data_IF_833194334689
#
_entry.id   IF_833194334689
#
_cell.length_a   1.000
_cell.length_b   1.000
_cell.length_c   1.000
_cell.angle_alpha   90.00
_cell.angle_beta   90.00
_cell.angle_gamma   90.00
#
_symmetry.space_group_name_H-M   'P 1'
#
loop_
_entity.id
_entity.type
_entity.pdbx_description
1 polymer ?
#
# COMPACT_ATOMS: atom_id res chain seq x y z
N UNK A 1 65.33 -11.40 -10.71
CA UNK A 1 64.37 -12.00 -9.54
C UNK A 1 63.37 -10.71 -9.18
N UNK A 2 62.05 -10.50 -10.06
CA UNK A 2 61.10 -9.46 -9.09
C UNK A 2 60.56 -10.05 -8.20
N UNK A 3 60.67 -9.05 -7.04
CA UNK A 3 59.66 -9.38 -5.96
C UNK A 3 58.61 -9.37 -5.96
N UNK A 4 58.03 -10.28 -5.73
CA UNK A 4 56.47 -10.29 -5.56
C UNK A 4 56.02 -9.67 -4.20
N UNK A 5 55.04 -8.39 -4.54
CA UNK A 5 54.15 -7.63 -3.84
C UNK A 5 53.61 -8.47 -3.09
N UNK A 6 53.39 -9.00 -1.86
CA UNK A 6 52.49 -9.33 -0.86
C UNK A 6 51.51 -8.22 -0.81
N UNK A 7 50.33 -8.77 -1.34
CA UNK A 7 49.36 -7.32 -0.46
C UNK A 7 48.79 -8.19 1.00
N UNK A 8 49.11 -7.43 1.93
CA UNK A 8 48.94 -7.78 3.25
C UNK A 8 47.28 -7.48 4.08
N UNK A 9 46.42 -8.58 4.32
CA UNK A 9 45.34 -7.98 5.41
C UNK A 9 44.45 -6.84 5.01
N UNK A 10 43.30 -7.13 4.49
CA UNK A 10 42.56 -6.26 4.99
C UNK A 10 41.85 -6.57 6.12
N UNK A 11 42.20 -5.67 6.93
CA UNK A 11 41.63 -5.67 8.12
C UNK A 11 41.09 -4.15 8.37
N UNK A 12 39.87 -4.24 8.23
CA UNK A 12 38.64 -3.28 8.96
C UNK A 12 38.98 -2.02 8.93
N UNK A 13 39.94 -1.22 8.62
CA UNK A 13 39.98 -0.10 8.20
C UNK A 13 39.34 0.88 7.44
N UNK A 14 38.44 1.55 7.50
CA UNK A 14 37.24 2.13 6.41
C UNK A 14 38.48 3.44 6.20
N UNK A 15 38.71 3.26 5.28
CA UNK A 15 39.87 3.96 4.40
C UNK A 15 38.49 4.61 3.80
N UNK A 16 38.48 5.80 4.75
CA UNK A 16 37.39 7.00 4.31
C UNK A 16 38.45 8.01 3.03
N UNK A 17 38.11 7.55 2.06
CA UNK A 17 38.85 8.80 1.27
C UNK A 17 37.76 9.96 1.11
N UNK A 18 38.46 11.22 1.23
CA UNK A 18 37.67 12.59 1.21
C UNK A 18 37.29 12.82 -0.46
N UNK A 19 36.15 13.25 -0.38
CA UNK A 19 35.27 13.77 -1.35
C UNK A 19 36.12 14.68 -2.65
N UNK A 20 37.31 15.87 -1.62
CA UNK A 20 37.47 16.66 -2.58
C UNK A 20 38.80 16.16 -2.95
N UNK A 21 39.15 14.90 -2.55
CA UNK A 21 40.68 14.20 -3.24
C UNK A 21 40.64 13.56 -4.15
N UNK A 22 38.93 13.48 -4.52
CA UNK A 22 38.60 12.31 -5.55
C UNK A 22 39.11 13.06 -7.04
N UNK A 23 39.24 12.61 -8.57
CA UNK A 23 39.25 13.08 -9.88
C UNK A 23 37.87 13.79 -10.25
N UNK A 24 37.95 15.20 -10.55
CA UNK A 24 37.22 15.81 -11.06
C UNK A 24 36.31 15.29 -11.01
N UNK A 25 36.01 14.52 -12.38
CA UNK A 25 34.81 13.54 -12.98
C UNK A 25 34.15 12.43 -12.31
N UNK A 26 35.19 11.95 -11.20
CA UNK A 26 34.30 11.35 -9.81
C UNK A 26 33.58 12.03 -9.21
N UNK A 27 33.89 13.41 -8.96
CA UNK A 27 33.28 14.08 -7.81
C UNK A 27 31.72 14.09 -9.11
N UNK A 28 31.72 15.03 -10.07
CA UNK A 28 31.13 15.02 -10.72
C UNK A 28 30.18 13.83 -11.13
N UNK A 29 30.75 12.68 -11.32
CA UNK A 29 29.70 11.65 -11.06
C UNK A 29 28.94 11.47 -10.13
N UNK A 30 28.79 11.32 -9.12
CA UNK A 30 28.63 11.36 -7.64
C UNK A 30 27.76 13.08 -7.47
N UNK A 31 27.88 13.84 -7.84
CA UNK A 31 26.61 14.76 -7.59
C UNK A 31 26.17 14.63 -8.72
N UNK A 32 25.83 13.88 -9.54
CA UNK A 32 25.04 13.75 -11.10
C UNK A 32 23.87 12.61 -10.08
N UNK A 33 24.92 11.75 -9.57
CA UNK A 33 24.01 10.48 -8.64
C UNK A 33 23.27 10.96 -7.83
N UNK A 34 23.76 11.77 -6.78
CA UNK A 34 22.79 12.57 -5.90
C UNK A 34 21.57 13.32 -6.31
N UNK A 35 21.53 14.26 -7.44
CA UNK A 35 20.42 14.97 -7.81
C UNK A 35 19.61 13.77 -8.51
N UNK A 36 20.14 12.77 -9.10
CA UNK A 36 19.33 11.84 -9.59
C UNK A 36 18.18 11.59 -8.59
N UNK A 37 19.17 10.93 -7.61
CA UNK A 37 18.00 10.37 -6.34
C UNK A 37 17.63 11.39 -5.92
N UNK A 38 18.06 12.57 -5.66
CA UNK A 38 17.00 13.11 -4.55
C UNK A 38 15.58 13.54 -6.07
N UNK A 39 15.90 13.36 -7.35
CA UNK A 39 14.78 14.07 -8.40
C UNK A 39 13.85 12.50 -8.49
N UNK A 40 14.24 11.29 -8.25
CA UNK A 40 13.58 9.83 -8.43
C UNK A 40 12.97 9.73 -6.73
N UNK A 41 13.45 10.44 -5.59
CA UNK A 41 12.54 10.19 -4.58
C UNK A 41 11.59 11.09 -4.34
N UNK A 42 11.79 12.17 -4.88
CA UNK A 42 11.05 13.29 -5.21
C UNK A 42 9.77 12.66 -5.54
N UNK A 43 9.63 12.17 -7.08
CA UNK A 43 9.04 11.86 -7.94
C UNK A 43 8.14 10.30 -6.96
N UNK A 44 8.65 9.72 -6.77
CA UNK A 44 8.49 8.46 -5.84
C UNK A 44 7.30 8.66 -4.88
N UNK A 45 7.99 10.21 -3.54
CA UNK A 45 7.12 10.58 -2.56
C UNK A 45 5.65 11.25 -2.93
N UNK A 46 6.34 11.85 -4.36
CA UNK A 46 4.55 12.31 -5.00
C UNK A 46 3.77 11.71 -5.18
N UNK A 47 4.11 10.71 -5.80
CA UNK A 47 3.03 9.26 -6.53
C UNK A 47 2.40 8.30 -5.93
N UNK A 48 3.75 7.45 -5.13
CA UNK A 48 4.00 6.44 -4.35
C UNK A 48 3.84 6.64 -2.94
N UNK A 49 4.27 7.94 -2.39
CA UNK A 49 3.88 8.17 -0.85
C UNK A 49 5.41 7.17 -0.01
N UNK A 50 5.73 6.84 0.83
CA UNK A 50 6.57 6.51 1.37
C UNK A 50 7.07 4.78 1.12
N UNK A 51 6.03 4.19 0.31
CA UNK A 51 5.93 3.04 -0.16
C UNK A 51 7.59 2.34 -0.64
N UNK A 52 8.24 1.39 -0.58
CA UNK A 52 9.05 0.70 -0.86
C UNK A 52 9.00 0.74 -2.76
N UNK A 53 10.26 1.28 -3.30
CA UNK A 53 10.20 0.95 -4.73
C UNK A 53 10.27 -0.39 -5.41
N UNK A 54 9.79 -0.58 -6.35
CA UNK A 54 10.14 -1.42 -6.87
C UNK A 54 11.25 -1.99 -7.94
N UNK A 55 12.37 -2.02 -7.80
CA UNK A 55 13.81 -1.99 -7.86
C UNK A 55 14.21 -3.47 -8.54
N UNK A 56 14.32 -3.18 -9.83
CA UNK A 56 14.23 -4.14 -10.57
C UNK A 56 16.22 -4.13 -11.51
N UNK A 57 16.80 -5.59 -11.31
CA UNK A 57 17.68 -5.51 -13.13
C UNK A 57 17.45 -6.75 -13.74
N UNK A 58 18.24 -6.84 -14.76
CA UNK A 58 17.84 -7.93 -16.10
C UNK A 58 19.49 -8.41 -16.05
N UNK A 59 19.53 -9.72 -16.01
CA UNK A 59 20.93 -10.19 -15.85
C UNK A 59 20.70 -11.74 -16.42
N UNK A 60 21.70 -11.56 -17.54
CA UNK A 60 21.24 -13.17 -18.02
C UNK A 60 19.97 -13.20 -18.62
N UNK A 61 18.98 -12.15 -19.28
CA UNK A 61 17.86 -12.20 -19.69
C UNK A 61 16.83 -12.91 -18.72
N UNK A 62 16.90 -13.22 -17.49
CA UNK A 62 16.14 -12.92 -16.55
C UNK A 62 16.21 -11.71 -15.45
N UNK A 63 14.32 -11.27 -14.84
CA UNK A 63 14.54 -9.99 -14.17
C UNK A 63 14.89 -10.51 -12.74
N UNK A 64 15.38 -9.73 -11.79
CA UNK A 64 16.12 -9.71 -10.91
C UNK A 64 15.24 -8.64 -10.06
N UNK A 65 14.17 -9.08 -8.48
CA UNK A 65 13.58 -7.84 -8.40
C UNK A 65 13.83 -7.84 -6.83
N UNK A 66 13.55 -7.11 -5.92
CA UNK A 66 14.48 -6.44 -4.54
C UNK A 66 12.97 -6.54 -3.94
N UNK A 67 13.02 -7.24 -2.97
CA UNK A 67 11.62 -7.82 -1.91
C UNK A 67 12.39 -7.94 -0.80
N UNK A 68 12.17 -7.36 0.55
CA UNK A 68 12.02 -7.94 1.66
C UNK A 68 13.49 -7.72 2.22
N UNK A 69 14.40 -7.45 1.29
CA UNK A 69 15.96 -7.45 1.77
C UNK A 69 16.32 -8.64 0.91
N UNK A 70 15.47 -9.44 0.09
CA UNK A 70 16.20 -10.47 -1.11
C UNK A 70 15.87 -10.50 -2.12
N UNK A 71 16.72 -10.71 -3.13
CA UNK A 71 16.72 -10.73 -4.40
C UNK A 71 15.86 -11.98 -4.83
N UNK A 72 14.81 -11.71 -5.42
CA UNK A 72 13.97 -12.56 -6.04
C UNK A 72 14.35 -12.82 -7.96
N UNK A 73 13.68 -13.95 -8.46
CA UNK A 73 13.87 -13.86 -9.50
C UNK A 73 13.11 -14.44 -11.09
N UNK A 74 12.76 -14.33 -12.05
CA UNK A 74 11.97 -14.32 -12.89
C UNK A 74 12.23 -16.16 -13.21
N UNK A 75 11.10 -16.49 -13.14
CA UNK A 75 11.09 -18.35 -13.90
C UNK A 75 11.82 -18.38 -15.19
N UNK A 76 11.15 -17.27 -15.96
CA UNK A 76 11.55 -17.16 -17.72
C UNK A 76 12.63 -16.39 -17.95
N UNK A 77 13.50 -16.31 -18.94
CA UNK A 77 14.64 -15.19 -19.46
C UNK A 77 13.88 -14.48 -20.42
N UNK A 78 12.81 -14.77 -20.77
CA UNK A 78 12.40 -13.92 -21.58
C UNK A 78 10.22 -13.72 -21.58
N UNK A 79 10.09 -12.70 -21.46
CA UNK A 79 8.18 -12.36 -21.26
C UNK A 79 7.95 -12.56 -19.79
N UNK A 80 8.97 -13.10 -18.82
CA UNK A 80 8.06 -13.00 -17.46
C UNK A 80 8.92 -11.65 -16.81
N UNK A 81 7.65 -11.18 -16.00
CA UNK A 81 7.89 -9.66 -15.56
C UNK A 81 8.49 -8.86 -16.39
N UNK A 82 7.65 -8.66 -17.54
CA UNK A 82 7.81 -7.35 -18.42
C UNK A 82 7.26 -6.42 -17.99
N UNK A 83 6.57 -6.64 -16.79
CA UNK A 83 5.55 -4.98 -16.26
C UNK A 83 5.85 -5.22 -14.64
N UNK A 84 5.88 -4.02 -14.27
CA UNK A 84 5.64 -4.42 -12.66
C UNK A 84 4.29 -5.07 -12.17
N UNK A 85 3.35 -4.50 -12.68
CA UNK A 85 1.88 -6.04 -12.54
C UNK A 85 2.13 -7.41 -12.44
N UNK A 86 2.98 -7.97 -13.72
CA UNK A 86 3.38 -9.38 -13.34
C UNK A 86 4.11 -9.77 -12.51
N UNK A 87 5.02 -8.63 -12.27
CA UNK A 87 5.58 -9.51 -10.65
C UNK A 87 5.06 -9.36 -9.47
N UNK A 88 4.13 -8.33 -9.22
CA UNK A 88 3.00 -7.99 -8.05
C UNK A 88 2.15 -9.10 -8.39
N UNK A 89 1.42 -9.53 -9.39
CA UNK A 89 0.45 -10.90 -9.24
C UNK A 89 1.67 -12.23 -9.67
N UNK A 90 2.28 -12.63 -9.71
CA UNK A 90 3.61 -13.49 -9.02
C UNK A 90 3.49 -13.25 -7.85
N UNK A 91 3.68 -12.41 -7.01
CA UNK A 91 4.48 -12.28 -5.86
C UNK A 91 3.11 -12.71 -4.86
N UNK A 92 1.77 -11.93 -5.13
CA UNK A 92 0.69 -12.69 -4.63
C UNK A 92 0.45 -13.85 -4.48
N UNK A 93 0.86 -14.27 -5.68
CA UNK A 93 0.44 -16.14 -6.06
C UNK A 93 1.04 -16.84 -5.18
N UNK A 94 2.70 -16.01 -5.08
CA UNK A 94 3.65 -17.30 -4.72
C UNK A 94 3.64 -16.87 -3.08
N UNK A 95 3.22 -15.81 -2.53
CA UNK A 95 2.89 -15.88 -0.99
C UNK A 95 1.74 -16.18 -0.35
N UNK A 96 0.52 -16.31 -1.46
CA UNK A 96 -0.53 -17.05 -1.17
C UNK A 96 -0.27 -18.66 -0.97
N UNK A 97 0.78 -19.50 -1.68
CA UNK A 97 1.12 -20.47 -2.07
C UNK A 97 0.38 -20.64 -3.27
N UNK A 98 1.01 -21.78 -4.45
CA UNK A 98 0.52 -21.90 -5.49
C UNK A 98 -0.25 -22.96 -5.69
N UNK A 99 0.01 -24.00 -4.47
CA UNK A 99 -0.81 -25.02 -4.52
C UNK A 99 -2.10 -24.42 -4.02
N UNK A 100 -2.44 -23.27 -3.36
CA UNK A 100 -3.69 -23.28 -3.09
C UNK A 100 -4.06 -22.37 -4.09
N UNK A 101 -3.52 -21.68 -5.12
CA UNK A 101 -4.18 -21.23 -6.21
C UNK A 101 -4.67 -22.22 -7.09
N UNK A 102 -3.70 -23.29 -7.10
CA UNK A 102 -4.52 -24.73 -8.47
C UNK A 102 -5.46 -25.22 -7.62
N UNK A 103 -5.69 -25.23 -5.96
CA UNK A 103 -6.43 -25.69 -5.68
C UNK A 103 -7.85 -24.86 -5.48
N UNK A 104 -8.03 -23.42 -5.87
CA UNK A 104 -8.88 -23.09 -5.52
C UNK A 104 -9.61 -22.71 -7.27
N UNK A 105 -8.11 -22.99 -8.34
CA UNK A 105 -9.03 -23.33 -9.74
C UNK A 105 -10.05 -24.48 -10.43
N UNK A 106 -9.34 -25.25 -9.36
CA UNK A 106 -10.21 -27.02 -9.80
C UNK A 106 -11.76 -26.67 -9.29
N UNK A 107 -11.89 -25.50 -8.09
CA UNK A 107 -13.34 -25.60 -7.45
C UNK A 107 -14.65 -24.45 -8.63
N UNK A 108 -15.71 -25.03 -8.83
CA UNK A 108 -16.83 -24.16 -9.94
C UNK A 108 -16.82 -23.07 -9.09
N UNK A 109 -16.87 -21.87 -10.47
CA UNK A 109 -16.81 -20.44 -10.42
C UNK A 109 -17.42 -19.43 -9.06
N UNK A 110 -18.44 -20.44 -8.65
CA UNK A 110 -19.34 -19.53 -7.29
C UNK A 110 -18.73 -20.32 -6.09
N UNK A 111 -17.68 -21.10 -6.29
CA UNK A 111 -17.12 -21.88 -5.19
C UNK A 111 -16.03 -20.93 -5.17
N UNK A 112 -14.97 -20.38 -5.32
CA UNK A 112 -14.18 -20.25 -5.74
C UNK A 112 -13.86 -18.95 -4.93
N UNK A 113 -12.51 -19.01 -4.05
CA UNK A 113 -12.24 -17.81 -3.53
C UNK A 113 -12.00 -16.46 -4.61
N UNK A 114 -12.89 -15.06 -4.03
CA UNK A 114 -12.77 -14.30 -4.68
C UNK A 114 -11.22 -13.57 -5.33
N UNK A 115 -10.34 -13.56 -4.74
CA UNK A 115 -8.96 -13.22 -5.38
C UNK A 115 -8.70 -13.78 -6.52
N UNK A 116 -8.93 -15.57 -6.81
CA UNK A 116 -9.05 -16.26 -8.24
C UNK A 116 -9.82 -15.43 -9.10
N UNK A 117 -11.33 -15.49 -8.59
CA UNK A 117 -12.13 -14.15 -9.53
C UNK A 117 -11.53 -13.28 -10.21
N UNK A 118 -11.00 -12.36 -9.17
CA UNK A 118 -10.32 -11.42 -9.35
C UNK A 118 -8.66 -11.75 -10.87
N UNK A 119 -7.96 -12.75 -10.27
CA UNK A 119 -7.39 -12.67 -11.09
C UNK A 119 -7.51 -13.47 -12.54
N UNK A 120 -8.52 -14.31 -12.52
CA UNK A 120 -8.92 -14.67 -14.11
C UNK A 120 -9.82 -13.95 -14.43
N UNK A 121 -10.77 -12.96 -13.89
CA UNK A 121 -11.38 -11.88 -14.78
C UNK A 121 -10.71 -10.41 -15.25
N UNK A 122 -9.99 -10.51 -14.25
CA UNK A 122 -8.47 -9.27 -14.32
C UNK A 122 -7.76 -9.52 -15.82
N UNK A 123 -6.92 -10.47 -15.68
CA UNK A 123 -6.04 -11.15 -16.93
C UNK A 123 -7.12 -10.48 -18.05
N UNK A 124 -8.19 -11.10 -18.04
CA UNK A 124 -8.99 -10.85 -19.10
C UNK A 124 -9.49 -8.99 -20.07
N UNK A 125 -8.67 -8.49 -18.81
CA UNK A 125 -9.22 -7.26 -19.38
C UNK A 125 -8.73 -5.88 -19.23
N UNK A 126 -7.72 -5.60 -19.88
CA UNK A 126 -6.98 -4.53 -19.94
C UNK A 126 -7.80 -3.90 -21.41
N UNK A 127 -8.85 -3.06 -21.21
CA UNK A 127 -9.68 -2.71 -21.77
C UNK A 127 -9.39 -2.39 -23.47
N UNK A 128 -8.39 -1.95 -23.72
CA UNK A 128 -7.58 -1.42 -24.69
C UNK A 128 -6.20 -1.97 -24.62
N UNK A 129 -6.12 -3.09 -25.29
CA UNK A 129 -4.61 -4.00 -25.21
C UNK A 129 -3.25 -3.08 -26.06
N UNK A 130 -3.83 -2.65 -26.95
CA UNK A 130 -2.95 -2.04 -28.39
C UNK A 130 -2.83 -0.28 -27.58
N UNK A 131 -3.23 0.00 -26.93
CA UNK A 131 -2.78 1.45 -26.03
C UNK A 131 -1.37 1.19 -25.25
N UNK A 132 -0.83 2.02 -24.81
CA UNK A 132 0.51 2.44 -24.00
C UNK A 132 -0.32 2.24 -22.76
N UNK A 133 0.66 1.91 -21.88
CA UNK A 133 0.56 1.20 -20.56
C UNK A 133 -0.03 2.21 -19.88
N UNK A 134 0.34 3.52 -19.81
CA UNK A 134 -0.24 4.53 -19.38
C UNK A 134 -1.35 4.86 -19.56
N UNK A 135 -2.33 4.51 -20.48
CA UNK A 135 -3.59 4.48 -21.11
C UNK A 135 -4.29 3.31 -21.09
N UNK A 136 -3.93 2.09 -20.87
CA UNK A 136 -4.48 1.23 -20.65
C UNK A 136 -5.84 1.39 -19.75
N UNK A 137 -6.98 1.17 -19.82
CA UNK A 137 -7.78 1.19 -18.34
C UNK A 137 -8.00 0.05 -17.75
N UNK A 138 -8.03 -0.56 -16.36
CA UNK A 138 -8.22 -1.84 -15.94
C UNK A 138 -9.61 -1.53 -15.29
N UNK A 139 -10.68 -2.32 -15.44
CA UNK A 139 -11.22 -2.95 -15.18
C UNK A 139 -11.61 -2.94 -13.19
N UNK A 140 -12.58 -2.94 -12.79
CA UNK A 140 -12.99 -3.30 -11.47
C UNK A 140 -11.77 -4.86 -10.33
N UNK A 141 -12.05 -5.50 -11.21
CA UNK A 141 -11.28 -6.98 -10.97
C UNK A 141 -9.60 -6.58 -10.98
N UNK A 142 -9.71 -6.45 -11.95
CA UNK A 142 -7.31 -6.14 -12.09
C UNK A 142 -7.35 -5.09 -11.14
N UNK A 143 -8.10 -3.72 -10.83
CA UNK A 143 -7.65 -3.12 -9.84
C UNK A 143 -7.95 -3.52 -8.60
N UNK A 144 -8.64 -4.57 -8.29
CA UNK A 144 -8.75 -4.90 -7.01
C UNK A 144 -7.95 -5.56 -6.42
N UNK A 145 -7.44 -6.73 -7.49
CA UNK A 145 -6.19 -8.08 -7.63
C UNK A 145 -4.93 -7.24 -7.73
N UNK A 146 -4.41 -5.97 -8.12
CA UNK A 146 -3.59 -5.44 -8.52
C UNK A 146 -3.18 -4.54 -7.10
N UNK A 147 -4.09 -3.78 -6.76
CA UNK A 147 -3.84 -2.82 -5.68
C UNK A 147 -4.00 -3.97 -4.17
N UNK A 148 -4.47 -4.99 -3.76
CA UNK A 148 -4.20 -6.45 -3.03
C UNK A 148 -2.84 -6.86 -2.91
N UNK A 149 -2.11 -7.22 -4.70
CA UNK A 149 -1.06 -7.48 -4.86
C UNK A 149 0.40 -6.75 -4.32
N UNK A 150 -0.01 -5.26 -4.59
CA UNK A 150 0.75 -3.77 -3.94
C UNK A 150 1.27 -3.66 -2.87
N UNK A 151 -0.13 -3.50 -2.01
CA UNK A 151 -0.14 -3.47 -0.48
C UNK A 151 0.18 -4.23 0.19
N UNK A 152 0.28 -5.81 -0.23
CA UNK A 152 1.22 -7.17 0.39
C UNK A 152 2.58 -6.96 0.05
N UNK A 153 2.79 -6.29 -1.32
CA UNK A 153 4.19 -6.14 -1.58
C UNK A 153 5.00 -5.18 -0.50
N UNK A 154 4.08 -4.01 -0.03
CA UNK A 154 4.69 -2.77 0.49
C UNK A 154 4.40 -3.66 1.82
N UNK A 155 4.01 -4.28 2.68
CA UNK A 155 3.95 -5.06 3.83
C UNK A 155 4.66 -5.92 3.40
N UNK A 156 5.59 -7.10 2.90
CA UNK A 156 6.47 -7.61 2.80
C UNK A 156 7.58 -6.97 2.59
N UNK A 157 8.06 -5.90 1.80
CA UNK A 157 9.11 -5.00 2.28
C UNK A 157 9.58 -4.67 4.11
N UNK A 158 8.68 -3.97 4.71
CA UNK A 158 8.92 -4.22 5.93
C UNK A 158 8.74 -5.64 6.76
N UNK A 159 8.62 -6.21 6.60
CA UNK A 159 8.68 -7.57 6.90
C UNK A 159 7.91 -7.63 8.18
N UNK A 160 6.43 -7.53 7.47
CA UNK A 160 5.08 -7.31 8.69
C UNK A 160 4.42 -8.45 7.77
N UNK A 161 4.30 -9.60 7.29
CA UNK A 161 3.53 -10.53 6.75
C UNK A 161 3.55 -11.51 7.64
N UNK A 162 2.46 -12.42 7.92
CA UNK A 162 2.29 -13.43 9.28
C UNK A 162 1.53 -14.39 8.70
N UNK A 163 1.71 -15.56 9.22
CA UNK A 163 0.95 -16.33 8.53
C UNK A 163 -0.58 -16.62 8.96
N UNK A 164 -0.90 -15.16 9.98
CA UNK A 164 -2.32 -15.52 10.00
C UNK A 164 -2.91 -14.63 9.67
N UNK A 165 -2.35 -13.65 9.00
CA UNK A 165 -2.86 -12.37 7.86
C UNK A 165 -3.29 -13.24 6.79
N UNK A 166 -2.17 -14.07 6.17
CA UNK A 166 -2.37 -15.02 4.68
C UNK A 166 -3.06 -15.96 4.94
N UNK A 167 -3.44 -16.59 6.09
CA UNK A 167 -4.45 -17.53 6.81
C UNK A 167 -5.63 -17.11 6.23
N UNK A 168 -5.80 -15.71 6.88
CA UNK A 168 -7.32 -14.92 6.74
C UNK A 168 -7.49 -14.15 5.51
N UNK A 169 -6.56 -14.03 4.73
CA UNK A 169 -6.76 -13.68 3.31
C UNK A 169 -7.18 -14.59 2.53
N UNK A 170 -6.94 -15.82 2.47
CA UNK A 170 -6.87 -17.42 1.95
C UNK A 170 -8.68 -17.72 2.03
N UNK A 171 -8.73 -17.02 3.45
CA UNK A 171 -10.30 -17.77 4.08
C UNK A 171 -11.50 -16.85 3.43
N UNK A 172 -12.60 -17.12 3.01
CA UNK A 172 -13.55 -16.29 2.34
C UNK A 172 -14.56 -15.26 3.44
N UNK A 173 -14.73 -16.14 4.70
CA UNK A 173 -15.43 -15.45 5.97
C UNK A 173 -13.99 -14.59 6.44
N UNK A 174 -13.36 -14.46 6.56
CA UNK A 174 -11.94 -13.74 7.19
C UNK A 174 -11.59 -12.70 5.95
N UNK A 175 -12.07 -12.91 4.95
CA UNK A 175 -10.73 -12.14 3.72
C UNK A 175 -10.76 -10.80 3.29
N UNK A 176 -12.57 -10.37 3.63
CA UNK A 176 -13.07 -8.67 3.92
C UNK A 176 -12.28 -7.97 5.11
N UNK A 177 -12.04 -8.22 6.06
CA UNK A 177 -11.33 -7.92 7.41
C UNK A 177 -9.75 -7.75 6.74
N UNK A 178 -9.30 -9.12 6.67
CA UNK A 178 -7.86 -8.88 6.47
C UNK A 178 -7.63 -8.17 5.07
N UNK A 179 -8.41 -8.24 4.02
CA UNK A 179 -7.84 -7.35 2.92
C UNK A 179 -7.81 -5.46 3.13
N UNK A 180 -9.08 -5.47 4.61
CA UNK A 180 -8.92 -3.90 5.02
C UNK A 180 -7.82 -3.77 5.89
N UNK A 181 -7.26 -4.40 6.42
CA UNK A 181 -6.36 -4.42 7.77
C UNK A 181 -5.03 -3.89 6.54
N UNK A 182 -4.94 -5.03 5.48
CA UNK A 182 -3.40 -4.92 4.67
C UNK A 182 -3.54 -3.33 4.00
N UNK A 183 -4.81 -3.20 3.72
CA UNK A 183 -4.57 -1.27 2.80
C UNK A 183 -4.46 -0.40 3.86
N UNK A 184 -4.84 -0.30 5.37
CA UNK A 184 -4.39 0.53 6.10
C UNK A 184 -3.37 0.37 6.73
N UNK A 185 -2.70 -0.63 6.89
CA UNK A 185 -1.40 -0.94 7.35
C UNK A 185 -0.56 -0.56 5.62
N UNK A 186 -0.58 -0.59 5.05
CA UNK A 186 0.00 -0.01 3.66
C UNK A 186 -0.28 1.03 3.60
N UNK A 187 -1.30 1.87 3.85
CA UNK A 187 -1.26 3.22 3.50
C UNK A 187 -0.74 3.98 4.45
N UNK A 188 -0.35 3.30 6.11
CA UNK A 188 0.26 3.98 7.21
C UNK A 188 1.95 4.13 6.27
N UNK A 189 2.16 3.00 6.06
CA UNK A 189 3.65 2.84 5.64
C UNK A 189 3.91 4.11 4.47
N UNK A 190 2.39 3.99 3.53
CA UNK A 190 2.83 5.19 2.43
C UNK A 190 2.78 6.48 2.71
N UNK A 191 1.59 7.06 4.15
CA UNK A 191 2.07 8.14 4.76
C UNK A 191 3.32 8.71 5.47
N UNK A 192 4.33 7.62 5.56
CA UNK A 192 5.55 7.93 6.08
C UNK A 192 5.67 7.00 7.73
N UNK A 193 5.10 6.34 8.21
CA UNK A 193 5.09 5.59 9.32
C UNK A 193 5.45 4.51 9.09
N UNK A 194 6.38 3.96 10.38
CA UNK A 194 7.43 2.87 10.83
C UNK A 194 5.86 2.30 11.39
N UNK A 195 5.48 0.90 11.04
CA UNK A 195 4.09 0.29 11.97
C UNK A 195 4.98 -0.72 12.82
N UNK A 196 4.22 -0.91 13.77
CA UNK A 196 4.66 -2.27 14.51
C UNK A 196 3.63 -3.05 14.74
N UNK A 197 2.80 -3.94 13.83
CA UNK A 197 1.60 -4.45 14.24
C UNK A 197 1.52 -5.44 15.70
N UNK A 198 0.21 -5.29 16.32
CA UNK A 198 0.03 -6.33 17.37
C UNK A 198 0.29 -7.49 16.85
N UNK A 199 0.86 -8.15 18.20
CA UNK A 199 0.60 -9.60 17.54
C UNK A 199 -0.79 -10.39 18.78
N UNK A 200 -1.37 -10.49 18.31
CA UNK A 200 -2.83 -11.10 18.73
C UNK A 200 -2.89 -12.15 19.27
N UNK A 201 -1.74 -13.31 19.17
CA UNK A 201 -1.51 -14.65 19.82
C UNK A 201 -1.13 -14.19 21.29
N UNK A 202 -0.65 -12.80 21.87
CA UNK A 202 0.02 -12.94 22.86
C UNK A 202 -1.39 -12.74 24.35
N UNK A 203 -2.43 -13.05 24.03
CA UNK A 203 -3.63 -13.42 24.48
C UNK A 203 -3.91 -11.98 25.44
N UNK A 204 -3.62 -10.32 24.70
CA UNK A 204 -3.89 -9.37 25.78
C UNK A 204 -5.00 -9.02 25.61
N UNK A 205 -6.02 -9.64 25.26
CA UNK A 205 -7.67 -8.91 25.03
C UNK A 205 -7.70 -8.09 23.98
N UNK A 206 -8.58 -7.39 23.22
CA UNK A 206 -8.65 -6.90 21.85
C UNK A 206 -7.81 -5.51 21.99
N UNK A 207 -6.85 -5.91 21.36
CA UNK A 207 -5.47 -4.96 20.67
C UNK A 207 -6.03 -4.22 19.39
N UNK A 208 -5.70 -3.42 19.25
CA UNK A 208 -5.60 -2.30 18.15
C UNK A 208 -4.51 -3.07 16.80
N UNK A 209 -4.74 -2.82 15.37
CA UNK A 209 -4.26 -3.50 14.20
C UNK A 209 -3.01 -3.07 14.34
N UNK A 210 -1.97 -1.94 14.64
CA UNK A 210 -0.65 -1.67 14.74
C UNK A 210 -0.57 -0.58 15.99
N UNK A 211 0.60 0.03 16.03
CA UNK A 211 0.93 0.99 16.88
C UNK A 211 1.86 1.39 15.23
N UNK A 212 1.91 2.86 14.92
CA UNK A 212 2.35 3.25 14.42
C UNK A 212 3.10 4.75 14.72
N UNK A 213 4.60 5.03 13.86
CA UNK A 213 5.09 5.99 14.24
C UNK A 213 5.66 6.95 13.03
N UNK A 214 5.24 8.05 12.98
CA UNK A 214 5.51 8.72 11.93
C UNK A 214 6.76 9.28 11.86
N UNK A 215 7.71 8.81 10.76
CA UNK A 215 9.03 8.89 10.61
C UNK A 215 9.78 10.26 10.71
N UNK A 216 9.13 11.72 10.25
CA UNK A 216 9.29 13.03 10.40
C UNK A 216 9.15 13.74 11.66
N UNK A 217 8.22 13.17 12.37
CA UNK A 217 7.60 14.07 13.75
C UNK A 217 8.15 13.07 14.98
N UNK A 218 7.72 12.22 14.80
CA UNK A 218 8.28 11.22 15.90
C UNK A 218 7.04 10.39 16.89
N UNK A 219 6.14 10.89 16.04
CA UNK A 219 4.33 10.91 17.01
C UNK A 219 4.15 9.36 16.52
N UNK A 220 3.73 8.99 17.97
CA UNK A 220 3.67 7.71 17.52
C UNK A 220 1.55 7.41 17.79
N UNK A 221 0.84 6.53 17.13
CA UNK A 221 -0.60 6.35 16.99
C UNK A 221 -0.62 5.17 17.11
N UNK A 222 -1.82 4.71 18.07
CA UNK A 222 -2.58 3.44 17.59
C UNK A 222 -3.98 3.52 16.62
N UNK A 223 -3.52 2.08 15.75
CA UNK A 223 -4.50 2.25 14.52
C UNK A 223 -5.32 1.09 14.39
N UNK A 224 -6.86 1.24 14.10
CA UNK A 224 -8.05 0.65 13.91
C UNK A 224 -8.47 0.23 12.67
N UNK A 225 -8.62 -0.65 12.00
CA UNK A 225 -8.99 -0.92 11.04
C UNK A 225 -10.64 -1.50 10.66
N UNK A 226 -11.84 -1.15 10.37
CA UNK A 226 -12.97 -1.45 10.30
C UNK A 226 -13.07 -1.60 9.07
N UNK A 227 -13.91 -2.54 8.65
CA UNK A 227 -14.84 -2.78 7.44
C UNK A 227 -15.91 -2.89 7.61
N UNK A 228 -17.39 -2.40 6.57
CA UNK A 228 -18.62 -2.36 6.35
C UNK A 228 -18.85 -3.81 5.83
N UNK A 229 -19.48 -5.02 6.46
CA UNK A 229 -19.93 -6.28 5.73
C UNK A 229 -21.36 -6.22 5.00
N UNK A 230 -20.77 -6.10 3.61
CA UNK A 230 -22.32 -6.55 2.72
C UNK A 230 -22.60 -8.24 2.65
N UNK A 231 -23.59 -8.64 2.44
CA UNK A 231 -24.03 -9.87 2.34
C UNK A 231 -23.96 -10.41 1.13
N UNK A 232 -22.70 -11.67 0.84
CA UNK A 232 -22.16 -12.06 -0.30
C UNK A 232 -21.04 -11.16 -0.88
N UNK A 233 -20.69 -10.24 -0.66
CA UNK A 233 -19.81 -9.51 -1.10
C UNK A 233 -18.47 -9.80 -0.37
N UNK A 234 -17.25 -9.83 -0.74
CA UNK A 234 -15.97 -10.20 -0.08
C UNK A 234 -16.06 -11.39 1.01
N UNK A 235 -16.77 -12.91 0.67
CA UNK A 235 -16.47 -13.76 1.14
C UNK A 235 -17.54 -13.99 2.51
N UNK A 236 -18.67 -12.71 2.46
CA UNK A 236 -19.33 -12.49 4.11
C UNK A 236 -20.71 -13.24 3.66
N UNK A 237 -20.69 -13.58 5.05
CA UNK A 237 -22.14 -14.21 4.53
C UNK A 237 -23.29 -13.13 5.45
N UNK A 238 -23.35 -11.98 6.12
CA UNK A 238 -23.87 -11.36 6.64
C UNK A 238 -23.81 -9.66 6.07
N UNK A 239 -24.82 -9.02 6.73
CA UNK A 239 -24.39 -7.43 6.68
C UNK A 239 -25.67 -6.69 5.80
N UNK A 240 -25.80 -5.48 5.25
CA UNK A 240 -27.21 -5.16 4.53
C UNK A 240 -26.83 -3.89 3.51
N UNK A 241 -27.27 -4.39 2.21
CA UNK A 241 -26.40 -3.44 0.96
C UNK A 241 -26.66 -2.19 1.08
N UNK A 242 -28.36 -1.74 1.42
CA UNK A 242 -28.30 -0.10 1.46
C UNK A 242 -28.16 0.49 2.40
N UNK A 243 -27.81 0.02 3.76
CA UNK A 243 -28.12 0.84 5.11
C UNK A 243 -26.66 0.84 5.17
N UNK A 244 -26.10 2.00 5.74
CA UNK A 244 -24.89 2.17 6.35
C UNK A 244 -24.97 2.19 7.58
N UNK A 245 -24.20 1.26 8.36
CA UNK A 245 -24.42 1.33 9.82
C UNK A 245 -23.25 0.88 10.24
N UNK A 246 -22.55 2.00 10.90
CA UNK A 246 -21.26 2.11 11.24
C UNK A 246 -20.94 1.82 13.09
N UNK A 247 -22.16 2.59 13.58
CA UNK A 247 -22.42 2.66 15.08
C UNK A 247 -21.50 1.61 15.81
N UNK A 248 -22.08 0.14 15.45
CA UNK A 248 -21.27 -0.72 16.20
C UNK A 248 -20.20 -1.04 16.10
N UNK A 249 -19.45 -1.48 15.18
CA UNK A 249 -18.05 -1.29 14.31
C UNK A 249 -17.04 0.19 14.88
N UNK A 250 -17.57 1.19 15.25
CA UNK A 250 -17.27 2.28 15.88
C UNK A 250 -16.66 2.05 17.15
N UNK A 251 -17.90 1.79 18.36
CA UNK A 251 -18.18 1.36 19.66
C UNK A 251 -17.66 0.44 19.62
N UNK A 252 -17.31 -0.95 19.27
CA UNK A 252 -16.41 -1.87 19.41
C UNK A 252 -14.63 -1.47 19.02
N UNK A 253 -14.66 -0.35 18.44
CA UNK A 253 -13.41 0.14 17.71
C UNK A 253 -12.81 1.11 19.39
N UNK A 254 -13.59 1.76 19.78
CA UNK A 254 -13.64 2.70 20.87
C UNK A 254 -13.46 1.92 21.99
N UNK A 255 -14.30 0.66 22.38
CA UNK A 255 -14.00 0.28 23.42
C UNK A 255 -12.53 -0.34 23.41
N UNK A 256 -11.44 -0.60 22.73
CA UNK A 256 -10.36 -0.65 22.97
C UNK A 256 -9.58 0.41 23.64
N UNK A 257 -8.89 -0.16 24.73
CA UNK A 257 -8.03 0.41 25.65
C UNK A 257 -6.87 0.58 24.80
N UNK A 258 -6.33 2.29 24.91
CA UNK A 258 -5.49 2.45 24.00
C UNK A 258 -4.70 3.70 24.67
N UNK A 259 -3.56 3.56 24.50
CA UNK A 259 -2.52 4.39 25.35
C UNK A 259 -1.42 5.42 24.18
N UNK A 260 -1.91 5.18 23.42
CA UNK A 260 -1.34 6.65 22.50
C UNK A 260 -2.16 7.27 21.77
N UNK A 261 -2.30 8.30 20.76
CA UNK A 261 -3.77 9.16 19.78
C UNK A 261 -3.97 8.18 19.32
N UNK A 262 -4.93 8.06 18.68
CA UNK A 262 -6.08 6.55 18.38
C UNK A 262 -6.86 7.08 16.89
N UNK A 263 -6.38 6.71 15.89
CA UNK A 263 -6.95 6.96 14.36
C UNK A 263 -7.94 5.34 14.36
N UNK A 264 -9.00 5.48 13.76
CA UNK A 264 -9.90 4.55 13.34
C UNK A 264 -10.12 4.66 11.64
N UNK A 265 -9.90 3.82 11.04
CA UNK A 265 -10.00 3.79 9.70
C UNK A 265 -11.49 2.85 9.36
N UNK A 266 -12.31 3.12 8.70
CA UNK A 266 -13.43 2.56 8.62
C UNK A 266 -14.20 2.78 6.87
N UNK A 267 -14.19 1.52 6.44
CA UNK A 267 -14.33 0.63 5.14
C UNK A 267 -15.96 1.20 4.69
N UNK A 268 -16.33 2.22 4.14
CA UNK A 268 -17.81 2.00 4.16
C UNK A 268 -18.31 0.92 2.84
N UNK A 269 -17.55 0.15 1.61
CA UNK A 269 -17.93 -0.80 1.19
C UNK A 269 -19.24 -0.71 0.51
N UNK A 270 -19.25 0.48 0.23
CA UNK A 270 -20.47 1.08 -0.44
C UNK A 270 -20.48 1.67 -2.45
N UNK A 271 -21.09 0.27 -3.27
CA UNK A 271 -21.06 0.58 -4.84
C UNK A 271 -21.38 1.65 -5.52
N UNK A 272 -22.32 2.39 -4.70
CA UNK A 272 -23.28 3.79 -5.62
C UNK A 272 -22.43 4.50 -4.84
N UNK A 273 -21.72 4.83 -3.93
CA UNK A 273 -21.40 6.26 -3.04
C UNK A 273 -20.75 7.06 -4.40
N UNK A 274 -21.45 8.16 -4.16
CA UNK A 274 -20.65 9.00 -4.61
C UNK A 274 -21.10 10.65 -4.25
N UNK A 275 -19.77 10.67 -3.59
CA UNK A 275 -19.95 11.83 -2.58
C UNK A 275 -20.12 12.90 -2.64
N UNK A 276 -20.03 13.55 -4.05
CA UNK A 276 -20.48 14.95 -4.66
C UNK A 276 -22.18 14.73 -5.24
N UNK A 277 -22.72 13.65 -5.20
CA UNK A 277 -24.16 13.26 -5.62
C UNK A 277 -25.34 13.38 -4.46
N UNK A 278 -24.22 12.95 -3.45
CA UNK A 278 -25.33 12.08 -2.56
C UNK A 278 -25.12 12.62 -1.06
N UNK A 279 -25.78 13.87 -1.02
CA UNK A 279 -25.63 14.85 0.24
C UNK A 279 -26.60 14.10 1.37
N UNK A 280 -27.45 13.17 1.49
CA UNK A 280 -28.07 11.94 2.21
C UNK A 280 -27.52 10.92 2.83
N UNK A 281 -26.14 10.63 2.25
CA UNK A 281 -25.65 9.47 2.26
C UNK A 281 -24.40 9.99 3.07
N UNK A 282 -24.33 11.29 2.94
CA UNK A 282 -22.90 12.18 3.84
C UNK A 282 -23.60 12.59 5.39
N UNK A 283 -24.85 12.87 5.53
CA UNK A 283 -25.87 13.12 6.01
C UNK A 283 -25.42 11.97 6.95
N UNK A 284 -26.52 10.38 7.08
CA UNK A 284 -26.06 9.53 7.89
C UNK A 284 -24.46 8.78 8.11
N UNK A 285 -23.66 8.98 7.30
CA UNK A 285 -22.63 8.72 7.74
C UNK A 285 -21.99 9.83 9.37
N UNK A 286 -22.29 11.10 8.96
CA UNK A 286 -22.39 12.48 10.32
C UNK A 286 -23.19 11.68 11.15
N UNK A 287 -24.53 11.43 10.85
CA UNK A 287 -25.36 11.27 12.09
C UNK A 287 -24.51 9.51 12.93
N UNK A 288 -24.53 8.90 12.29
CA UNK A 288 -23.54 7.88 12.99
C UNK A 288 -22.34 8.38 13.79
N UNK A 289 -21.67 9.38 13.46
CA UNK A 289 -20.37 9.45 14.05
C UNK A 289 -21.11 10.59 15.14
N UNK A 290 -22.49 11.10 15.13
CA UNK A 290 -22.66 12.02 16.01
C UNK A 290 -22.62 11.48 17.44
N UNK A 291 -23.87 10.02 16.62
CA UNK A 291 -24.51 9.13 17.78
C UNK A 291 -23.04 8.35 18.58
N UNK A 292 -22.17 8.12 18.31
CA UNK A 292 -20.80 7.69 18.69
C UNK A 292 -20.12 8.63 19.74
N UNK A 293 -20.57 10.00 19.58
CA UNK A 293 -19.57 11.06 20.45
C UNK A 293 -20.52 11.67 21.47
N UNK A 294 -22.06 11.54 21.07
CA UNK A 294 -22.99 11.75 22.42
C UNK A 294 -23.45 10.63 23.19
N UNK A 295 -22.82 9.33 23.06
CA UNK A 295 -22.72 8.04 23.75
C UNK A 295 -21.97 7.67 24.34
N UNK A 296 -20.34 8.18 23.96
CA UNK A 296 -19.03 7.61 24.09
C UNK A 296 -18.56 9.43 24.15
N UNK A 297 -18.39 10.07 24.97
CA UNK A 297 -17.76 11.50 25.22
C UNK A 297 -16.78 11.36 25.78
N UNK A 298 -16.25 10.24 26.14
CA UNK A 298 -14.74 10.20 27.05
C UNK A 298 -13.68 9.75 26.04
N UNK A 299 -14.04 8.50 25.44
CA UNK A 299 -13.01 7.39 25.16
C UNK A 299 -12.91 7.74 23.13
N UNK A 300 -13.07 8.70 23.06
CA UNK A 300 -13.20 9.03 21.67
C UNK A 300 -11.43 9.03 20.77
N UNK A 301 -11.93 8.63 19.53
CA UNK A 301 -10.23 8.81 18.61
C UNK A 301 -10.38 10.25 18.23
N UNK A 302 -8.94 10.05 18.20
CA UNK A 302 -8.02 11.59 17.23
C UNK A 302 -8.33 11.90 15.98
N UNK A 303 -9.11 10.69 14.53
CA UNK A 303 -9.77 11.23 13.77
C UNK A 303 -10.66 9.37 13.16
N UNK A 304 -11.44 9.96 12.58
CA UNK A 304 -12.29 8.38 11.92
C UNK A 304 -11.93 9.20 10.54
N UNK A 305 -11.38 7.90 9.52
CA UNK A 305 -11.27 7.77 8.23
C UNK A 305 -11.72 6.93 7.91
N UNK A 306 -12.69 7.82 6.63
CA UNK A 306 -13.64 7.16 6.38
C UNK A 306 -13.27 7.09 4.39
N UNK A 307 -13.35 5.34 3.92
CA UNK A 307 -12.84 5.27 2.93
C UNK A 307 -14.17 4.32 1.96
N UNK A 308 -14.32 4.33 0.27
CA UNK A 308 -14.83 3.41 0.14
C UNK A 308 -14.26 3.35 -1.42
N UNK A 309 -13.85 2.08 -1.33
CA UNK A 309 -12.59 1.05 -2.16
C UNK A 309 -13.36 0.04 -2.94
N UNK A 310 -14.76 0.63 -3.89
CA UNK A 310 -15.48 -0.45 -4.37
C UNK A 310 -14.85 -0.88 -5.81
N UNK A 311 -13.91 -1.35 -5.75
CA UNK A 311 -13.01 -1.98 -7.34
C UNK A 311 -13.40 -3.42 -7.69
N UNK A 312 -14.14 -4.03 -6.31
CA UNK A 312 -14.44 -5.45 -6.33
C UNK A 312 -15.81 -5.42 -6.72
N UNK A 313 -16.93 -4.65 -7.18
CA UNK A 313 -18.29 -4.43 -7.30
C UNK A 313 -17.88 -4.27 -8.78
N UNK A 314 -17.25 -3.74 -9.48
CA UNK A 314 -17.48 -3.40 -10.99
C UNK A 314 -16.47 -4.72 -11.71
N UNK A 315 -16.72 -5.34 -11.80
CA UNK A 315 -16.01 -6.78 -12.31
C UNK A 315 -15.57 -6.39 -14.05
N UNK A 316 -16.51 -5.92 -14.60
CA UNK A 316 -16.09 -5.83 -15.69
C UNK A 316 -16.15 -4.10 -16.26
N UNK A 317 -16.43 -3.33 -15.71
CA UNK A 317 -16.52 -2.12 -16.02
C UNK A 317 -15.23 -0.95 -15.08
N UNK A 318 -15.69 0.41 -15.81
CA UNK A 318 -14.60 1.13 -14.79
C UNK A 318 -14.72 1.69 -14.21
N UNK A 319 -14.23 1.78 -12.91
CA UNK A 319 -13.92 2.47 -11.37
C UNK A 319 -13.57 4.07 -11.45
N UNK A 320 -14.40 4.83 -11.16
CA UNK A 320 -13.83 6.22 -10.91
C UNK A 320 -14.04 6.27 -9.77
N UNK A 321 -14.91 6.15 -8.49
CA UNK A 321 -15.43 6.24 -7.78
C UNK A 321 -15.11 5.79 -6.41
N UNK A 322 -13.57 5.54 -6.16
CA UNK A 322 -12.81 5.46 -4.85
C UNK A 322 -13.25 7.10 -4.44
N UNK A 323 -13.30 7.15 -2.97
CA UNK A 323 -14.15 8.05 -1.96
C UNK A 323 -12.94 8.34 -0.88
N UNK A 324 -12.23 8.80 -0.34
CA UNK A 324 -11.79 8.92 1.19
C UNK A 324 -12.16 10.45 1.83
N UNK A 325 -12.41 10.13 3.22
CA UNK A 325 -12.77 11.43 3.79
C UNK A 325 -12.13 11.23 5.58
N UNK A 326 -12.16 12.27 5.43
CA UNK A 326 -11.21 12.53 6.92
C UNK A 326 -12.18 12.97 7.96
N UNK A 327 -12.50 12.82 9.29
CA UNK A 327 -13.48 13.74 10.22
C UNK A 327 -12.31 13.40 11.49
N UNK A 328 -11.64 15.02 11.73
CA UNK A 328 -11.10 15.08 12.88
C UNK A 328 -11.95 15.16 14.34
N UNK A 329 -12.14 14.52 15.67
CA UNK A 329 -12.40 14.87 16.60
C UNK A 329 -12.26 15.89 17.44
N UNK A 330 -13.01 16.53 17.58
CA UNK A 330 -12.53 18.08 18.83
C UNK A 330 -12.09 17.40 20.04
N UNK A 331 -12.75 16.68 20.69
CA UNK A 331 -12.65 16.00 22.40
C UNK A 331 -11.73 14.81 22.32
N UNK A 332 -10.87 14.57 21.81
CA UNK A 332 -10.19 12.83 21.62
C UNK A 332 -9.70 12.69 22.88
N UNK A 333 -9.70 11.26 23.63
CA UNK A 333 -9.13 10.78 24.85
C UNK A 333 -7.91 11.51 25.00
N UNK A 334 -7.12 10.94 23.96
CA UNK A 334 -5.60 11.22 23.91
C UNK A 334 -5.32 12.49 22.92
N UNK A 335 -4.65 14.01 23.00
CA UNK A 335 -3.94 14.83 22.71
C UNK A 335 -3.35 14.24 21.35
N UNK A 336 -3.47 14.24 19.93
CA UNK A 336 -2.41 13.99 18.58
C UNK A 336 -1.28 15.31 18.93
N UNK A 337 -0.17 15.02 19.03
CA UNK A 337 0.86 16.41 18.65
C UNK A 337 1.11 15.98 17.19
N UNK A 338 1.03 17.31 16.40
CA UNK A 338 1.70 17.92 14.91
C UNK A 338 0.52 17.42 14.60
N UNK A 339 -0.48 17.39 14.48
CA UNK A 339 -1.93 16.58 13.80
C UNK A 339 -1.68 17.19 12.70
N UNK A 340 -1.93 18.48 11.98
CA UNK A 340 -2.01 18.83 10.64
C UNK A 340 -0.89 18.21 10.00
N UNK A 341 0.57 18.10 10.20
CA UNK A 341 1.26 17.38 9.42
C UNK A 341 1.01 15.58 9.18
N UNK A 342 0.38 15.10 10.65
CA UNK A 342 -0.21 13.66 10.57
C UNK A 342 -1.32 13.56 9.58
N UNK A 343 -2.31 14.25 9.70
CA UNK A 343 -3.62 14.21 9.21
C UNK A 343 -3.47 14.28 7.64
N UNK A 344 -2.30 15.86 7.57
CA UNK A 344 -2.28 15.87 6.27
C UNK A 344 -1.55 14.71 5.25
N UNK A 345 -0.38 13.70 5.95
CA UNK A 345 0.58 12.87 5.24
C UNK A 345 -0.67 11.63 4.83
N UNK A 346 -1.09 11.19 6.19
CA UNK A 346 -2.93 9.95 5.88
C UNK A 346 -3.44 10.69 4.67
N UNK A 347 -3.98 11.92 4.12
CA UNK A 347 -4.87 12.35 3.17
C UNK A 347 -4.33 12.19 2.04
N UNK A 348 -2.56 12.34 2.15
CA UNK A 348 -2.08 12.68 0.85
C UNK A 348 -2.24 10.93 0.46
N UNK A 349 -1.53 10.24 1.48
CA UNK A 349 -1.28 8.85 0.63
C UNK A 349 -2.74 7.77 0.37
N UNK A 350 -3.24 8.32 1.27
CA UNK A 350 -5.45 7.61 0.74
C UNK A 350 -4.92 8.80 -0.96
N UNK A 351 -5.08 9.97 -1.08
CA UNK A 351 -4.90 10.53 -2.78
C UNK A 351 -3.96 9.40 -3.45
N UNK A 352 -2.81 8.83 -2.92
CA UNK A 352 -1.71 8.26 -3.81
C UNK A 352 -1.92 6.57 -3.81
N UNK A 353 -3.04 6.25 -3.37
CA UNK A 353 -3.62 5.13 -3.07
C UNK A 353 -4.21 4.72 -4.48
N UNK A 354 -4.33 5.75 -5.27
CA UNK A 354 -4.93 5.29 -6.60
C UNK A 354 -3.80 5.12 -7.85
N UNK A 355 -2.34 5.20 -7.36
CA UNK A 355 -1.39 4.74 -8.22
C UNK A 355 -0.96 3.77 -8.03
N UNK A 356 -1.04 2.95 -9.18
CA UNK A 356 0.00 1.24 -8.90
C UNK A 356 1.28 1.92 -10.15
N UNK A 357 2.29 1.25 -9.74
CA UNK A 357 3.71 1.38 -10.46
C UNK A 357 3.28 0.95 -12.17
N UNK A 358 3.77 1.66 -12.64
CA UNK A 358 3.98 1.50 -14.25
C UNK A 358 5.07 0.80 -14.63
N UNK A 359 6.02 1.32 -14.92
CA UNK A 359 7.09 0.10 -15.01
C UNK A 359 8.53 0.39 -13.79
N UNK A 360 9.40 -0.87 -14.05
CA UNK A 360 9.91 -0.46 -13.35
C UNK A 360 10.99 0.34 -13.19
N UNK A 361 11.61 0.65 -11.97
CA UNK A 361 12.62 1.67 -11.82
C UNK A 361 12.48 3.23 -12.36
N UNK A 362 11.06 2.88 -12.09
CA UNK A 362 10.08 4.03 -12.45
C UNK A 362 10.99 5.74 -12.43
N UNK A 363 11.35 5.77 -11.35
CA UNK A 363 11.60 6.73 -9.80
C UNK A 363 13.49 7.01 -10.78
N UNK A 364 13.80 6.60 -11.21
CA UNK A 364 14.86 6.38 -11.58
C UNK A 364 15.21 7.16 -13.31
N UNK A 365 14.41 6.64 -13.89
CA UNK A 365 13.53 6.60 -15.38
C UNK A 365 13.32 7.93 -15.68
N UNK A 366 12.69 8.49 -14.80
CA UNK A 366 11.88 9.53 -14.33
C UNK A 366 13.18 10.76 -13.87
N UNK A 367 14.17 10.69 -13.21
CA UNK A 367 15.18 11.34 -12.88
C UNK A 367 15.95 11.09 -14.04
N UNK A 368 16.13 10.52 -14.88
CA UNK A 368 17.39 10.44 -16.02
C UNK A 368 16.69 11.49 -17.29
N UNK A 369 15.29 11.42 -17.45
CA UNK A 369 14.53 11.88 -18.47
C UNK A 369 14.40 13.69 -18.12
N UNK A 370 14.52 13.83 -16.43
CA UNK A 370 14.62 15.16 -16.71
C UNK A 370 16.02 16.37 -16.47
N UNK A 371 16.69 15.21 -16.51
CA UNK A 371 18.49 15.34 -16.41
C UNK A 371 18.56 15.48 -17.43
N UNK A 372 18.35 14.92 -18.38
CA UNK A 372 18.66 15.43 -19.91
C UNK A 372 17.93 16.18 -20.36
N UNK A 373 16.58 16.37 -20.42
CA UNK A 373 15.61 17.41 -20.92
C UNK A 373 17.02 18.75 -20.33
N UNK A 374 17.41 19.39 -19.00
CA UNK A 374 18.14 19.82 -18.19
C UNK A 374 19.65 20.16 -19.50
N UNK A 375 20.51 19.20 -19.67
CA UNK A 375 21.21 18.81 -20.07
C UNK A 375 21.41 19.53 -21.63
N UNK A 376 19.85 19.26 -22.12
CA UNK A 376 19.94 19.54 -23.94
C UNK A 376 19.73 21.20 -23.73
N UNK A 377 18.85 22.07 -22.51
CA UNK A 377 18.22 23.14 -22.57
C UNK A 377 19.79 23.96 -22.33
N UNK A 378 20.58 23.84 -21.38
CA UNK A 378 22.08 24.16 -21.53
C UNK A 378 23.21 24.28 -22.64
N UNK A 379 22.89 23.17 -23.39
CA UNK A 379 23.53 23.29 -24.80
C UNK A 379 23.26 23.79 -25.83
N UNK A 380 21.99 24.74 -26.00
CA UNK A 380 21.05 25.20 -26.57
C UNK A 380 20.95 27.16 -26.01
N UNK A 381 21.30 27.00 -24.87
CA UNK A 381 21.69 28.30 -24.49
C UNK A 381 23.32 28.78 -24.35
#
# INVERSE_FOLDING_TARGET
>A
MVAKKKYRNCCGKKNTVNFHDLPKETQQMFHELQVKHKIGSQYHHDHMGYTPEIVSSVFQGRRFVALGGSLIQSDAPEGDWDEPADFLTSHLKTTLGNEWFDDELKKQENERHIILSWAVDGECSVMDANKPIESRKHNGSALAYLHLAYDLFVLHNQGHITDKLISRLKSKQGFNGARYELFVLATMIRAGFNIEPFDETLGVGKVTECKATHIQTGVTVQVEAKTRNVKYVLGSTEGKAKNIRLYDKLRDAIEKEVNQPYLIFVDLNFPELNVYAENEKIKKIQEEHNKLIKLHPTNLPNAIIYTNIPFHYARDYNVTNTAFGLIKINRPKLKLENENIILNAINSALKQYQYLPREFNESEKHAETVINAIKKHAQRS
#
